data_IF_288322922099
#
_entry.id   IF_288322922099
#
_cell.length_a   1.000
_cell.length_b   1.000
_cell.length_c   1.000
_cell.angle_alpha   90.00
_cell.angle_beta   90.00
_cell.angle_gamma   90.00
#
_symmetry.space_group_name_H-M   'P 1'
#
loop_
_entity.id
_entity.type
_entity.pdbx_description
1 polymer ?
#
# COMPACT_ATOMS: atom_id res chain seq x y z
N UNK A 1 26.72 -12.85 3.59
CA UNK A 1 27.99 -11.94 4.35
C UNK A 1 27.79 -10.39 4.10
N UNK A 2 27.32 -9.84 3.12
CA UNK A 2 27.14 -8.34 2.45
C UNK A 2 25.91 -7.77 3.59
N UNK A 3 24.58 -8.48 3.41
CA UNK A 3 23.64 -8.01 4.11
C UNK A 3 23.67 -7.90 6.25
N UNK A 4 24.61 -8.96 6.32
CA UNK A 4 25.24 -8.92 7.56
C UNK A 4 25.65 -7.62 8.46
N UNK A 5 26.83 -7.29 7.09
CA UNK A 5 27.79 -6.07 6.99
C UNK A 5 26.78 -4.71 7.45
N UNK A 6 26.56 -4.17 6.58
CA UNK A 6 25.58 -3.51 6.37
C UNK A 6 24.38 -3.10 7.46
N UNK A 7 23.45 -4.27 8.03
CA UNK A 7 22.86 -4.57 8.72
C UNK A 7 23.25 -3.94 10.53
N UNK A 8 24.84 -4.31 10.52
CA UNK A 8 25.48 -3.69 11.55
C UNK A 8 26.02 -2.19 11.34
N UNK A 9 26.03 -1.79 10.29
CA UNK A 9 26.57 -0.42 10.06
C UNK A 9 25.55 0.70 10.20
N UNK A 10 24.13 0.47 9.80
CA UNK A 10 22.74 1.10 9.74
C UNK A 10 22.11 1.11 11.43
N UNK A 11 22.52 0.08 11.98
CA UNK A 11 22.09 -0.31 13.79
C UNK A 11 23.16 1.11 14.67
N UNK A 12 24.40 0.52 14.48
CA UNK A 12 25.35 1.81 14.94
C UNK A 12 24.99 3.25 14.44
N UNK A 13 23.84 3.53 13.14
CA UNK A 13 23.95 4.61 12.98
C UNK A 13 22.65 5.32 13.41
N UNK A 14 21.78 4.51 14.47
CA UNK A 14 20.53 4.26 14.67
C UNK A 14 19.59 4.47 13.91
N UNK A 15 20.01 3.91 12.17
CA UNK A 15 19.62 4.36 11.04
C UNK A 15 18.53 2.43 11.03
N UNK A 16 17.35 2.81 10.37
CA UNK A 16 17.17 1.22 10.02
C UNK A 16 16.79 1.23 8.36
N UNK A 17 16.96 0.27 8.32
CA UNK A 17 17.02 0.35 6.70
C UNK A 17 15.53 -0.52 6.55
N UNK A 18 14.95 0.54 6.05
CA UNK A 18 13.30 0.36 5.53
C UNK A 18 13.34 -0.85 4.10
N UNK A 19 13.50 -1.86 4.67
CA UNK A 19 13.12 -2.64 3.78
C UNK A 19 11.50 -2.51 2.87
N UNK A 20 11.83 -2.48 1.09
CA UNK A 20 11.41 -2.47 0.74
C UNK A 20 10.36 -3.67 1.09
N UNK A 21 9.09 -4.44 1.43
CA UNK A 21 8.82 -5.92 1.36
C UNK A 21 8.65 -6.04 0.05
N UNK A 22 9.68 -7.13 -0.26
CA UNK A 22 9.31 -7.89 -1.55
C UNK A 22 7.89 -8.69 -1.81
N UNK A 23 7.48 -7.25 -2.66
CA UNK A 23 6.52 -7.01 -3.38
C UNK A 23 5.89 -8.21 -4.53
N UNK A 24 5.66 -9.21 -4.62
CA UNK A 24 5.15 -9.94 -5.89
C UNK A 24 4.03 -9.73 -6.52
N UNK A 25 3.17 -9.41 -5.95
CA UNK A 25 1.78 -8.43 -6.57
C UNK A 25 1.24 -7.16 -6.20
N UNK A 26 1.52 -6.18 -7.18
CA UNK A 26 0.97 -4.79 -6.74
C UNK A 26 -0.47 -4.68 -7.96
N UNK A 27 -1.54 -4.61 -7.33
CA UNK A 27 -2.94 -4.56 -8.26
C UNK A 27 -3.37 -3.19 -7.83
N UNK A 28 -4.25 -2.60 -8.66
CA UNK A 28 -4.91 -1.54 -8.59
C UNK A 28 -6.15 -1.95 -9.10
N UNK A 29 -7.30 -1.54 -7.74
CA UNK A 29 -8.60 -2.11 -7.98
C UNK A 29 -9.34 -0.33 -7.83
N UNK A 30 -10.94 -0.65 -8.52
CA UNK A 30 -11.35 0.66 -8.63
C UNK A 30 -12.57 0.08 -8.26
N UNK A 31 -13.61 0.78 -7.47
CA UNK A 31 -15.43 0.59 -7.05
C UNK A 31 -15.61 1.92 -7.48
N UNK A 32 -16.97 2.13 -8.50
CA UNK A 32 -17.64 2.93 -7.60
C UNK A 32 -19.49 2.70 -7.92
N UNK A 33 -19.90 3.07 -7.42
CA UNK A 33 -21.59 2.93 -7.10
C UNK A 33 -22.08 4.14 -7.17
N UNK A 34 -23.25 4.62 -7.87
CA UNK A 34 -24.31 5.48 -7.73
C UNK A 34 -25.17 5.58 -8.02
N UNK A 35 -26.61 6.65 -7.63
CA UNK A 35 -27.94 6.68 -7.80
C UNK A 35 -27.82 8.01 -7.88
N UNK A 36 -29.63 8.59 -8.17
CA UNK A 36 -29.77 10.04 -8.22
C UNK A 36 -28.86 10.79 -6.88
N UNK A 37 -29.49 9.96 -5.79
CA UNK A 37 -29.18 10.47 -4.37
C UNK A 37 -28.03 10.78 -3.94
N UNK A 38 -26.93 10.01 -4.21
CA UNK A 38 -25.35 9.87 -4.41
C UNK A 38 -24.51 9.00 -5.16
N UNK A 39 -23.25 9.70 -4.69
CA UNK A 39 -22.29 8.69 -5.48
C UNK A 39 -21.15 8.39 -4.93
N UNK A 40 -20.13 7.58 -4.78
CA UNK A 40 -19.33 6.99 -4.01
C UNK A 40 -18.19 6.19 -5.70
N UNK A 41 -16.78 7.01 -5.22
CA UNK A 41 -15.87 6.09 -6.23
C UNK A 41 -14.87 5.55 -4.81
N UNK A 42 -13.54 4.96 -5.20
CA UNK A 42 -12.54 4.58 -4.75
C UNK A 42 -11.58 3.58 -5.20
N UNK A 43 -10.18 4.20 -5.45
CA UNK A 43 -9.21 3.53 -5.84
C UNK A 43 -8.52 3.08 -5.23
N UNK A 44 -7.98 1.87 -4.72
CA UNK A 44 -7.00 1.19 -4.18
C UNK A 44 -5.72 0.73 -4.58
N UNK A 45 -4.59 0.14 -3.81
CA UNK A 45 -3.59 -0.30 -4.11
C UNK A 45 -3.57 -1.36 -3.20
N UNK A 46 -3.50 -2.99 -3.97
CA UNK A 46 -3.25 -4.25 -3.26
C UNK A 46 -1.97 -4.34 -3.28
N UNK A 47 -0.90 -4.63 -2.08
CA UNK A 47 0.67 -5.36 -2.53
C UNK A 47 0.39 -6.81 -1.73
N UNK A 48 1.19 -7.40 -2.23
CA UNK A 48 1.37 -8.88 -1.46
C UNK A 48 2.40 -9.21 -1.34
N UNK A 49 2.35 -9.73 -0.24
CA UNK A 49 4.57 -10.53 0.00
C UNK A 49 4.14 -11.80 -0.41
N UNK A 50 5.71 -11.99 -0.79
CA UNK A 50 5.70 -13.60 -1.07
C UNK A 50 4.89 -14.42 0.15
N UNK A 51 5.39 -13.85 1.61
CA UNK A 51 4.76 -14.90 2.76
C UNK A 51 3.15 -14.42 2.49
N UNK A 52 2.43 -14.26 1.93
CA UNK A 52 1.05 -13.41 1.68
C UNK A 52 0.63 -12.63 2.96
N UNK A 53 1.51 -11.73 3.19
CA UNK A 53 1.01 -10.17 3.68
C UNK A 53 0.71 -9.57 2.86
N UNK A 54 -0.68 -9.30 3.10
CA UNK A 54 -1.62 -8.31 2.52
C UNK A 54 -1.56 -6.89 2.92
N UNK A 55 -0.95 -5.54 2.24
CA UNK A 55 -1.27 -4.21 2.11
C UNK A 55 -2.14 -3.25 1.51
N UNK A 56 -3.34 -2.67 2.08
CA UNK A 56 -3.84 -1.90 0.87
C UNK A 56 -3.81 -0.23 1.46
N UNK A 57 -3.75 0.33 0.34
CA UNK A 57 -3.54 1.74 -0.10
C UNK A 57 -4.36 2.57 -0.58
N UNK A 58 -5.61 3.47 -0.21
CA UNK A 58 -6.42 4.10 -0.97
C UNK A 58 -5.29 5.14 -1.50
N UNK A 59 -5.91 5.22 -3.12
CA UNK A 59 -5.03 6.06 -3.70
C UNK A 59 -5.78 7.45 -3.96
N UNK A 60 -7.52 6.87 -4.43
CA UNK A 60 -8.31 8.19 -4.57
C UNK A 60 -9.25 7.33 -3.98
N UNK A 61 -9.97 8.96 -3.47
CA UNK A 61 -11.83 8.35 -2.88
C UNK A 61 -12.85 9.76 -3.62
N UNK A 62 -13.35 9.76 -3.84
CA UNK A 62 -14.63 10.82 -3.84
C UNK A 62 -15.84 10.19 -3.67
N UNK A 63 -16.16 10.94 -2.99
CA UNK A 63 -18.13 10.76 -2.68
C UNK A 63 -19.00 12.36 -2.91
N UNK A 64 -20.16 12.08 -3.04
CA UNK A 64 -20.83 12.79 -2.73
C UNK A 64 -22.52 12.33 -2.27
N UNK A 65 -22.88 13.00 -1.71
CA UNK A 65 -24.77 13.03 -1.32
C UNK A 65 -25.21 14.37 -1.92
N UNK A 66 -26.36 13.79 -2.76
CA UNK A 66 -27.10 14.81 -3.36
C UNK A 66 -28.06 15.34 -2.39
N UNK A 67 -28.17 17.23 -2.70
CA UNK A 67 -28.79 17.68 -1.97
C UNK A 67 -30.23 18.19 -2.35
#
# INVERSE_FOLDING_TARGET
>A
MIEQQLTSMLNRASMKLHKWRDVEVIKLHGFYDSSEASFGAVAYRKSQTPARDVAINIVASKSRVAH
#
